data_IF_421132121407
#
_entry.id   IF_421132121407
#
_cell.length_a   1.000
_cell.length_b   1.000
_cell.length_c   1.000
_cell.angle_alpha   90.00
_cell.angle_beta   90.00
_cell.angle_gamma   90.00
#
_symmetry.space_group_name_H-M   'P 1'
#
loop_
_entity.id
_entity.type
_entity.pdbx_description
1 polymer ?
#
# COMPACT_ATOMS: atom_id res chain seq x y z
N UNK A 1 -2.73 0.21 -18.53
CA UNK A 1 -1.49 0.71 -17.63
C UNK A 1 -1.56 -0.20 -16.70
N UNK A 2 -2.10 -1.48 -16.23
CA UNK A 2 -1.47 -2.44 -15.67
C UNK A 2 -1.09 -3.69 -16.39
N UNK A 3 -1.35 -3.69 -17.59
CA UNK A 3 -0.87 -4.60 -18.41
C UNK A 3 0.55 -4.25 -18.84
N UNK A 4 1.42 -3.28 -18.85
CA UNK A 4 2.67 -3.27 -19.22
C UNK A 4 3.74 -3.46 -18.18
N UNK A 5 3.34 -3.59 -17.16
CA UNK A 5 4.07 -3.51 -15.96
C UNK A 5 3.57 -4.86 -14.98
N UNK A 6 3.69 -5.94 -15.85
CA UNK A 6 2.86 -7.42 -15.31
C UNK A 6 1.84 -7.05 -13.95
N UNK A 7 1.10 -6.11 -14.23
CA UNK A 7 -0.29 -6.16 -13.25
C UNK A 7 0.41 -5.48 -11.80
N UNK A 8 1.51 -4.88 -12.00
CA UNK A 8 1.71 -4.04 -10.86
C UNK A 8 1.07 -2.64 -11.17
N UNK A 9 0.72 -1.86 -10.27
CA UNK A 9 -0.09 -0.28 -10.10
C UNK A 9 0.82 0.27 -9.16
N UNK A 10 1.25 1.40 -9.63
CA UNK A 10 1.82 2.47 -9.05
C UNK A 10 1.34 2.91 -8.33
N UNK A 11 1.31 3.19 -7.04
CA UNK A 11 0.82 3.87 -5.81
C UNK A 11 0.57 5.62 -6.26
N UNK A 12 0.48 6.10 -6.91
CA UNK A 12 0.62 7.07 -7.22
C UNK A 12 -0.28 7.71 -9.05
N UNK A 13 -0.76 6.25 -8.71
CA UNK A 13 -1.86 6.35 -10.20
C UNK A 13 -3.04 5.96 -9.21
N UNK A 14 -2.98 4.81 -8.90
CA UNK A 14 -4.32 4.55 -8.18
C UNK A 14 -4.05 3.69 -6.28
N UNK A 15 -4.37 4.37 -5.27
CA UNK A 15 -3.96 3.11 -4.26
C UNK A 15 -5.23 1.75 -3.84
N UNK A 16 -4.89 0.91 -3.52
CA UNK A 16 -6.05 -0.02 -3.45
C UNK A 16 -7.09 0.30 -2.17
N UNK A 17 -8.18 -0.66 -2.73
CA UNK A 17 -9.34 -0.12 -1.93
C UNK A 17 -9.42 -0.47 -0.44
N UNK A 18 -9.54 0.45 0.24
CA UNK A 18 -10.03 0.17 1.89
C UNK A 18 -10.66 -0.92 2.28
N UNK A 19 -10.13 -2.16 2.66
CA UNK A 19 -10.35 -3.46 3.20
C UNK A 19 -9.65 -4.37 4.09
N UNK A 20 -10.64 -5.43 4.52
CA UNK A 20 -9.40 -6.36 5.03
C UNK A 20 -9.10 -7.59 4.35
N UNK A 21 -7.79 -7.26 3.90
CA UNK A 21 -7.20 -8.20 2.87
C UNK A 21 -5.97 -7.46 2.44
N UNK A 22 -5.62 -8.27 1.64
CA UNK A 22 -3.05 -8.66 1.56
C UNK A 22 -3.17 -8.22 -0.30
N UNK A 23 -2.24 -7.51 -0.16
CA UNK A 23 -1.88 -7.19 -1.41
C UNK A 23 -0.14 -7.63 -1.44
N UNK A 24 0.21 -7.54 -2.48
CA UNK A 24 1.86 -8.03 -2.65
C UNK A 24 2.40 -6.06 -2.89
N UNK A 25 3.09 -5.89 -2.17
CA UNK A 25 3.96 -4.32 -2.35
C UNK A 25 5.51 -4.91 -3.05
N UNK A 26 5.56 -3.54 -3.59
CA UNK A 26 7.00 -3.29 -3.87
C UNK A 26 7.84 -2.07 -3.35
N UNK A 27 8.74 -2.53 -2.67
CA UNK A 27 9.42 -1.02 -2.20
C UNK A 27 10.57 -0.57 -3.14
N UNK A 28 10.75 1.07 -3.02
CA UNK A 28 11.66 1.46 -3.85
C UNK A 28 13.38 1.40 -3.40
N UNK A 29 13.55 1.23 -2.36
CA UNK A 29 14.83 0.16 -2.12
C UNK A 29 15.02 -1.23 -2.66
N UNK A 30 13.93 -1.78 -3.55
CA UNK A 30 14.04 -3.47 -4.08
C UNK A 30 13.26 -4.07 -2.89
N UNK A 31 12.69 -5.72 -3.36
CA UNK A 31 12.53 -6.05 -2.54
C UNK A 31 10.60 -6.08 -2.68
N UNK A 32 9.92 -7.40 -2.37
CA UNK A 32 8.55 -7.66 -2.67
C UNK A 32 8.19 -8.38 -1.72
N UNK A 33 6.76 -8.38 -0.85
CA UNK A 33 6.05 -8.85 0.29
C UNK A 33 4.64 -8.75 0.23
N UNK A 34 3.74 -9.37 1.06
CA UNK A 34 2.55 -9.55 1.58
C UNK A 34 2.39 -8.29 2.25
N UNK A 35 1.52 -7.52 2.09
CA UNK A 35 1.01 -6.42 3.05
C UNK A 35 -0.43 -6.42 3.21
N UNK A 36 -0.85 -6.06 4.66
CA UNK A 36 -1.96 -5.59 4.71
C UNK A 36 -2.67 -4.65 4.02
N UNK A 37 -3.56 -4.55 3.83
CA UNK A 37 -4.08 -3.03 3.20
C UNK A 37 -4.59 -2.19 4.01
N UNK A 38 -5.15 -2.27 4.63
CA UNK A 38 -5.81 -1.50 5.88
C UNK A 38 -4.38 -0.88 6.46
N UNK A 39 -3.60 -1.58 7.11
CA UNK A 39 -2.55 -1.13 8.02
C UNK A 39 -1.84 -0.46 7.18
N UNK A 40 -1.56 -0.63 5.65
CA UNK A 40 -0.59 0.51 5.07
C UNK A 40 -1.00 1.61 4.09
N UNK A 41 -2.24 1.19 4.17
CA UNK A 41 -3.04 2.40 3.02
C UNK A 41 -3.90 3.10 4.01
N UNK A 42 -4.55 2.72 4.86
CA UNK A 42 -5.47 3.62 5.73
C UNK A 42 -4.80 5.10 6.25
N UNK A 43 -5.33 5.92 7.36
CA UNK A 43 -4.49 7.09 7.89
C UNK A 43 -4.49 5.88 9.13
N UNK A 44 -3.21 6.30 9.57
CA UNK A 44 -2.50 6.41 10.60
C UNK A 44 -2.11 7.77 11.43
N UNK A 45 -2.26 7.89 12.87
CA UNK A 45 -1.69 9.12 13.27
C UNK A 45 -0.40 9.28 13.55
N UNK A 46 -0.20 10.25 13.05
CA UNK A 46 1.70 10.42 12.66
C UNK A 46 1.88 12.07 13.35
N UNK A 47 1.52 11.48 14.94
CA UNK A 47 1.60 12.73 16.12
C UNK A 47 0.90 13.95 16.37
N UNK A 48 1.35 15.30 16.48
CA UNK A 48 0.69 16.49 16.57
C UNK A 48 1.27 17.80 16.09
N UNK A 49 0.31 18.54 15.76
CA UNK A 49 0.57 19.78 15.39
C UNK A 49 1.13 20.57 16.05
N UNK A 50 1.49 22.37 15.71
CA UNK A 50 2.22 23.07 16.73
C UNK A 50 1.02 23.28 17.71
N UNK A 51 -0.53 23.41 17.48
CA UNK A 51 -1.87 23.48 17.76
C UNK A 51 -1.98 22.64 18.64
N UNK A 52 -1.48 21.22 18.82
CA UNK A 52 -2.10 20.02 19.60
C UNK A 52 -3.19 19.19 18.86
N UNK A 53 -2.99 19.70 17.66
CA UNK A 53 -4.30 18.41 16.66
C UNK A 53 -3.37 17.35 16.19
N UNK A 54 -3.93 16.28 15.91
CA UNK A 54 -3.72 14.83 15.69
C UNK A 54 -3.50 15.19 14.32
N UNK A 55 -2.11 14.33 13.79
CA UNK A 55 -2.25 14.67 12.25
C UNK A 55 -1.94 13.32 11.89
N UNK A 56 -2.75 13.01 10.54
CA UNK A 56 -2.77 11.65 10.21
C UNK A 56 -1.74 11.61 8.45
N UNK A 57 -1.00 10.25 8.54
CA UNK A 57 -0.52 9.77 7.04
C UNK A 57 -0.75 8.28 7.18
N UNK A 58 -0.01 8.09 6.03
CA UNK A 58 -0.35 6.68 5.52
C UNK A 58 1.09 6.02 5.55
N UNK A 59 1.25 4.53 6.16
CA UNK A 59 2.31 3.82 6.28
C UNK A 59 3.11 3.62 4.64
N UNK A 60 2.55 3.13 3.82
CA UNK A 60 3.03 3.10 2.73
C UNK A 60 3.87 4.03 2.15
N UNK A 61 4.02 5.33 2.90
CA UNK A 61 4.93 6.61 2.32
C UNK A 61 5.83 6.84 2.94
N UNK A 62 5.91 6.27 4.59
CA UNK A 62 7.00 6.05 5.51
C UNK A 62 8.09 4.79 5.09
N UNK A 63 7.25 3.92 4.48
CA UNK A 63 7.80 2.41 4.07
C UNK A 63 8.20 2.67 2.87
N UNK A 64 8.25 3.84 1.83
CA UNK A 64 8.45 3.88 0.29
C UNK A 64 7.88 2.86 -0.21
N UNK A 65 6.75 1.95 0.14
CA UNK A 65 6.09 0.97 -1.32
C UNK A 65 5.59 2.16 -2.03
N UNK A 66 6.18 1.76 -3.54
CA UNK A 66 5.66 2.38 -4.74
C UNK A 66 4.94 2.00 -5.57
N UNK A 67 4.99 0.50 -5.76
CA UNK A 67 3.92 -0.86 -6.08
C UNK A 67 2.97 -1.42 -5.51
N UNK A 68 2.09 -1.94 -5.72
CA UNK A 68 1.05 -2.84 -5.55
C UNK A 68 0.45 -3.82 -6.31
N UNK A 69 0.04 -4.82 -6.03
CA UNK A 69 -0.84 -5.88 -7.15
C UNK A 69 -1.42 -6.59 -6.42
N UNK A 70 -2.52 -7.47 -6.72
CA UNK A 70 -3.62 -7.83 -6.03
C UNK A 70 -2.79 -9.24 -5.74
N UNK A 71 -3.41 -10.20 -4.57
CA UNK A 71 -2.83 -11.57 -4.49
C UNK A 71 -3.37 -12.19 -5.22
N UNK A 72 -2.21 -13.03 -6.39
CA UNK A 72 -2.80 -14.39 -7.25
C UNK A 72 -4.09 -14.90 -6.70
N UNK A 73 -5.42 -15.02 -7.91
CA UNK A 73 -5.80 -16.26 -7.06
C UNK A 73 -5.55 -17.68 -6.83
N UNK A 74 -6.57 -18.01 -5.80
CA UNK A 74 -5.84 -19.32 -5.51
C UNK A 74 -6.10 -20.55 -6.13
N UNK A 75 -5.35 -21.92 -6.13
CA UNK A 75 -5.21 -22.60 -7.11
C UNK A 75 -6.90 -23.52 -7.46
N UNK A 76 -7.48 -23.49 -8.25
CA UNK A 76 -7.43 -24.39 -8.45
C UNK A 76 -7.32 -26.13 -8.54
N UNK A 77 -8.07 -26.92 -7.87
CA UNK A 77 -8.37 -28.34 -7.74
C UNK A 77 -8.07 -29.09 -8.83
#
# INVERSE_FOLDING_TARGET
MANENNGWIRCDERLPELGDYSVLAYWSHGGMDMIHVEDYFSDITNGRDESGNLMYTKLYLSQQVTHWQPMPEEPTK
#
